data_IF_148767745496
#
_entry.id   IF_148767745496
#
_cell.length_a   1.000
_cell.length_b   1.000
_cell.length_c   1.000
_cell.angle_alpha   90.00
_cell.angle_beta   90.00
_cell.angle_gamma   90.00
#
_symmetry.space_group_name_H-M   'P 1'
#
loop_
_entity.id
_entity.type
_entity.pdbx_description
1 polymer ?
#
# COMPACT_ATOMS: atom_id res chain seq x y z
N UNK A 1 0.28 -8.69 15.21
CA UNK A 1 -0.79 -8.71 13.73
C UNK A 1 -0.50 -7.07 13.55
N UNK A 2 -0.36 -5.97 12.63
CA UNK A 2 -0.20 -5.13 12.54
C UNK A 2 -1.13 -4.67 11.86
N UNK A 3 -2.32 -2.97 11.50
CA UNK A 3 -3.17 -2.84 11.35
C UNK A 3 -2.94 -3.31 9.37
N UNK A 4 -1.60 -3.77 8.72
CA UNK A 4 -1.47 -4.06 7.38
C UNK A 4 -1.93 -5.65 7.37
N UNK A 5 -1.99 -6.41 8.79
CA UNK A 5 -2.42 -7.99 8.12
C UNK A 5 -3.74 -7.75 8.05
N UNK A 6 -4.18 -6.81 8.44
CA UNK A 6 -5.90 -6.63 7.63
C UNK A 6 -6.13 -6.45 6.99
N UNK A 7 -5.40 -5.28 6.25
CA UNK A 7 -5.56 -4.76 4.98
C UNK A 7 -5.19 -5.86 3.88
N UNK A 8 -4.23 -6.33 4.00
CA UNK A 8 -3.94 -7.81 3.32
C UNK A 8 -5.04 -8.54 3.24
N UNK A 9 -5.60 -9.15 4.46
CA UNK A 9 -7.08 -10.12 4.22
C UNK A 9 -7.58 -9.80 3.84
N UNK A 10 -8.57 -8.19 3.96
CA UNK A 10 -9.33 -7.65 3.31
C UNK A 10 -9.09 -7.76 1.56
N UNK A 11 -8.26 -7.49 1.38
CA UNK A 11 -8.22 -7.10 -0.41
C UNK A 11 -8.42 -8.44 -0.66
N UNK A 12 -7.35 -9.42 -0.38
CA UNK A 12 -7.30 -11.01 -0.44
C UNK A 12 -8.92 -11.70 -0.57
N UNK A 13 -9.39 -11.18 1.07
CA UNK A 13 -11.04 -11.91 0.69
C UNK A 13 -12.41 -11.26 0.06
N UNK A 14 -12.47 -9.76 0.18
CA UNK A 14 -13.32 -9.28 -0.32
C UNK A 14 -12.88 -8.97 -2.24
N UNK A 15 -11.96 -9.36 -2.79
CA UNK A 15 -11.78 -8.82 -4.04
C UNK A 15 -11.50 -7.03 -4.94
N UNK A 16 -11.72 -6.33 -3.07
CA UNK A 16 -11.71 -5.29 -3.11
C UNK A 16 -10.20 -4.82 -3.71
N UNK A 17 -10.14 -3.79 -4.45
CA UNK A 17 -8.88 -2.80 -4.37
C UNK A 17 -8.47 -1.55 -4.22
N UNK A 18 -7.42 -2.21 -2.88
CA UNK A 18 -6.70 -1.10 -1.84
C UNK A 18 -5.49 -0.63 -2.24
N UNK A 19 -5.68 1.03 -1.86
CA UNK A 19 -4.47 2.07 -1.72
C UNK A 19 -4.41 2.49 -0.67
N UNK A 20 -3.15 2.04 -0.71
CA UNK A 20 -2.57 2.91 0.81
C UNK A 20 -1.88 3.52 0.55
N UNK A 21 -1.95 4.95 0.86
CA UNK A 21 -0.87 6.30 1.14
C UNK A 21 -0.15 6.39 2.63
N UNK A 22 0.86 6.85 2.64
CA UNK A 22 1.93 6.20 4.00
C UNK A 22 3.48 7.14 3.89
N UNK A 23 3.78 7.51 4.70
CA UNK A 23 5.08 8.01 4.97
C UNK A 23 6.23 7.21 5.26
N UNK A 24 5.63 5.71 5.82
CA UNK A 24 6.23 4.24 6.75
C UNK A 24 6.60 4.00 5.26
N UNK A 25 8.22 3.72 5.42
CA UNK A 25 8.57 3.29 4.44
C UNK A 25 8.98 1.29 4.04
N UNK A 26 9.00 1.26 5.75
CA UNK A 26 8.65 0.01 5.85
C UNK A 26 7.23 -0.81 5.46
N UNK A 27 6.12 0.14 5.72
CA UNK A 27 4.99 -0.54 5.07
C UNK A 27 4.85 -0.68 3.85
N UNK A 28 5.15 0.74 3.02
CA UNK A 28 5.44 0.31 1.94
C UNK A 28 6.33 -0.34 0.95
N UNK A 29 7.31 -0.99 1.37
CA UNK A 29 8.10 -2.22 0.95
C UNK A 29 7.25 -3.51 1.09
N UNK A 30 5.98 -3.80 2.05
CA UNK A 30 5.21 -4.70 1.95
C UNK A 30 4.46 -4.66 1.15
N UNK A 31 3.86 -3.87 0.17
CA UNK A 31 2.68 -3.73 -0.27
C UNK A 31 3.10 -3.90 -1.74
N UNK A 32 2.22 -5.37 -2.66
CA UNK A 32 2.72 -5.54 -3.94
C UNK A 32 3.58 -5.07 -4.86
N UNK A 33 2.67 -3.79 -5.22
CA UNK A 33 3.16 -2.75 -6.26
C UNK A 33 3.29 -1.39 -5.29
N UNK A 34 4.23 -0.40 -5.51
CA UNK A 34 4.84 0.74 -5.55
C UNK A 34 4.78 1.85 -5.69
N UNK A 35 3.98 3.20 -5.64
CA UNK A 35 3.81 4.22 -6.69
C UNK A 35 5.05 5.53 -6.01
N UNK A 36 5.50 6.48 -6.19
CA UNK A 36 6.28 7.50 -5.72
C UNK A 36 5.35 8.55 -6.23
N UNK A 37 5.22 9.73 -5.30
CA UNK A 37 4.69 11.21 -5.93
C UNK A 37 5.69 11.72 -5.35
N UNK A 38 6.10 12.81 -6.80
CA UNK A 38 6.70 13.92 -6.14
C UNK A 38 6.31 15.05 -7.30
N UNK A 39 6.19 16.40 -6.62
CA UNK A 39 5.51 17.87 -6.94
C UNK A 39 4.57 17.38 -8.29
N UNK A 40 3.58 16.52 -7.73
CA UNK A 40 2.36 16.41 -8.08
C UNK A 40 2.30 15.42 -9.38
N UNK A 41 3.48 14.52 -9.71
CA UNK A 41 3.88 13.48 -10.63
C UNK A 41 4.46 12.12 -10.20
N UNK A 42 4.10 11.09 -10.51
CA UNK A 42 4.46 9.85 -10.55
C UNK A 42 6.00 9.88 -10.65
N UNK A 43 7.18 9.14 -9.74
CA UNK A 43 8.33 9.19 -10.08
C UNK A 43 8.40 7.81 -10.19
N UNK A 44 9.47 7.18 -10.38
CA UNK A 44 10.37 6.06 -10.37
C UNK A 44 10.54 4.97 -8.99
#
# INVERSE_FOLDING_TARGET
AGVHDLIDEVAQASGATVVVVTHNEALAERMPRRLVLKDGRVSA
#
